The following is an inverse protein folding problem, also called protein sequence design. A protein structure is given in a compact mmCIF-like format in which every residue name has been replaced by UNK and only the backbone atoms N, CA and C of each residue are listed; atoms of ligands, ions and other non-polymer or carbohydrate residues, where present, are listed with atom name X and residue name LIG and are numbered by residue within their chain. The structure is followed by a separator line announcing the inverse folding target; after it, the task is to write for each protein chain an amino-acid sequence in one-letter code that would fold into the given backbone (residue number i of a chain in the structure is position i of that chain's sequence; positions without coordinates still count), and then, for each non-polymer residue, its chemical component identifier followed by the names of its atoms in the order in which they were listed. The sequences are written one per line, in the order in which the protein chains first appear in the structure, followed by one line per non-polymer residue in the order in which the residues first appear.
data_IF_047522929672
#
_entry.id   IF_047522929672
#
_cell.length_a   1.000
_cell.length_b   1.000
_cell.length_c   1.000
_cell.angle_alpha   90.00
_cell.angle_beta   90.00
_cell.angle_gamma   90.00
#
_symmetry.space_group_name_H-M   'P 1'
#
loop_
_entity.id
_entity.type
_entity.pdbx_description
1 polymer ?
#
# COMPACT_ATOMS: atom_id res chain seq x y z
N UNK A 1 30.68 14.79 84.48
CA UNK A 1 32.44 15.75 84.42
C UNK A 1 32.67 16.15 83.21
N UNK A 2 32.40 17.31 82.71
CA UNK A 2 33.25 17.87 81.81
C UNK A 2 33.40 17.79 80.46
N UNK A 3 32.73 18.50 79.58
CA UNK A 3 32.73 18.60 78.53
C UNK A 3 34.74 19.00 78.29
N UNK A 4 35.32 19.59 76.72
CA UNK A 4 34.49 19.74 75.74
C UNK A 4 35.34 19.82 74.48
N UNK A 5 34.74 19.89 73.30
CA UNK A 5 34.80 20.04 71.98
C UNK A 5 36.04 20.07 71.15
N UNK A 6 35.76 19.39 69.66
CA UNK A 6 36.12 20.16 68.60
C UNK A 6 35.38 19.41 67.14
N UNK A 7 34.89 20.08 66.35
CA UNK A 7 34.63 20.51 65.20
C UNK A 7 34.82 20.12 63.86
N UNK A 8 34.09 19.54 63.26
CA UNK A 8 33.99 19.90 61.64
C UNK A 8 34.97 18.72 60.98
N UNK A 9 33.92 18.06 59.85
CA UNK A 9 33.33 18.11 58.02
C UNK A 9 33.09 17.09 58.12
N UNK A 10 31.69 17.27 57.36
CA UNK A 10 30.97 16.27 56.18
C UNK A 10 31.19 15.73 54.97
N UNK A 11 31.03 14.64 55.11
CA UNK A 11 30.82 14.20 53.70
C UNK A 11 29.67 12.77 53.67
N UNK A 12 28.46 13.02 53.14
CA UNK A 12 27.89 12.04 52.99
C UNK A 12 27.86 11.98 51.54
N UNK A 13 28.01 10.21 50.73
CA UNK A 13 27.67 9.74 49.97
C UNK A 13 27.12 8.28 49.47
N UNK A 14 25.98 8.52 49.13
CA UNK A 14 24.92 7.35 49.34
C UNK A 14 25.70 6.00 48.46
N UNK A 15 24.70 5.06 48.69
CA UNK A 15 24.71 3.69 48.02
C UNK A 15 24.19 3.71 46.48
N UNK A 16 24.53 3.35 45.72
CA UNK A 16 24.02 2.85 44.14
C UNK A 16 24.69 1.72 43.90
N UNK A 17 23.66 0.50 44.50
CA UNK A 17 23.27 -0.19 44.00
C UNK A 17 23.62 -0.80 42.38
N UNK A 18 24.54 -1.64 42.03
CA UNK A 18 24.36 -2.19 40.53
C UNK A 18 23.66 -3.22 40.56
N UNK A 19 22.43 -3.48 39.88
CA UNK A 19 21.47 -4.28 39.65
C UNK A 19 21.92 -4.65 37.89
N UNK A 20 21.59 -6.03 37.54
CA UNK A 20 21.96 -6.21 35.84
C UNK A 20 21.15 -5.98 35.18
N UNK A 21 21.64 -5.18 34.07
CA UNK A 21 20.93 -4.34 33.04
C UNK A 21 20.35 -5.70 32.28
N UNK A 22 18.57 -5.17 32.24
CA UNK A 22 18.06 -5.93 31.24
C UNK A 22 18.54 -5.38 29.92
N UNK A 23 18.28 -6.92 28.74
CA UNK A 23 19.48 -7.35 27.82
C UNK A 23 17.77 -6.55 26.97
N UNK A 24 17.73 -5.67 26.66
CA UNK A 24 17.11 -4.94 25.25
C UNK A 24 16.92 -5.52 23.82
N UNK A 25 15.94 -6.13 24.21
CA UNK A 25 14.89 -6.76 23.08
C UNK A 25 15.31 -6.62 21.17
N UNK A 26 16.91 -6.46 20.80
CA UNK A 26 16.76 -6.22 19.49
C UNK A 26 15.56 -5.85 18.76
N UNK A 27 15.04 -5.19 18.12
CA UNK A 27 14.30 -4.75 17.24
C UNK A 27 14.98 -5.21 16.02
N UNK A 28 14.75 -6.18 15.69
CA UNK A 28 14.96 -6.86 14.28
C UNK A 28 14.73 -5.80 13.27
N UNK A 29 15.32 -4.76 12.77
CA UNK A 29 15.12 -3.82 11.61
C UNK A 29 14.75 -4.77 10.46
N UNK A 30 13.86 -4.94 10.26
CA UNK A 30 13.20 -5.19 9.03
C UNK A 30 13.99 -4.43 7.82
N UNK A 31 15.20 -5.35 7.02
CA UNK A 31 15.77 -5.03 6.12
C UNK A 31 14.78 -4.43 5.22
N UNK A 32 15.16 -2.98 4.74
CA UNK A 32 14.64 -2.41 3.74
C UNK A 32 14.52 -3.38 2.41
N UNK A 33 13.21 -3.63 2.07
CA UNK A 33 13.25 -5.17 0.65
C UNK A 33 13.95 -4.06 0.00
N UNK A 34 14.69 -4.37 -1.07
CA UNK A 34 15.36 -3.81 -1.84
C UNK A 34 14.63 -4.80 -3.48
N UNK A 35 14.45 -3.71 -4.17
CA UNK A 35 13.88 -4.10 -5.25
C UNK A 35 14.59 -4.90 -6.43
N UNK A 36 15.89 -5.69 -6.26
CA UNK A 36 16.57 -6.02 -7.22
C UNK A 36 16.78 -7.45 -7.79
N UNK A 37 15.65 -7.71 -7.45
CA UNK A 37 15.41 -9.10 -8.16
C UNK A 37 14.34 -8.87 -9.43
N UNK A 38 14.48 -9.04 -10.61
CA UNK A 38 13.74 -9.27 -11.80
C UNK A 38 12.35 -9.94 -11.32
N UNK A 39 11.35 -9.98 -12.02
CA UNK A 39 9.58 -10.89 -12.24
C UNK A 39 10.37 -11.99 -12.91
N UNK A 40 9.92 -13.02 -12.02
CA UNK A 40 10.03 -14.24 -12.25
C UNK A 40 9.49 -14.61 -13.92
N UNK A 41 8.43 -14.13 -14.02
CA UNK A 41 7.40 -13.87 -15.45
C UNK A 41 8.50 -13.46 -16.58
N UNK A 42 8.26 -14.21 -17.42
CA UNK A 42 8.81 -13.28 -18.81
C UNK A 42 8.09 -12.07 -19.30
N UNK A 43 8.46 -11.21 -20.14
CA UNK A 43 7.68 -10.09 -20.56
C UNK A 43 7.20 -10.34 -21.55
N UNK A 44 6.02 -10.30 -22.40
CA UNK A 44 4.78 -9.76 -23.19
C UNK A 44 5.76 -9.81 -24.67
N UNK A 45 5.77 -10.51 -25.71
CA UNK A 45 6.25 -10.21 -27.19
C UNK A 45 6.45 -9.05 -27.49
N UNK A 46 7.57 -8.51 -27.74
CA UNK A 46 7.63 -7.01 -27.65
C UNK A 46 7.60 -6.21 -26.71
N UNK A 47 7.73 -6.56 -25.43
CA UNK A 47 8.14 -5.94 -24.05
C UNK A 47 9.18 -5.88 -23.48
N UNK A 48 9.81 -5.44 -22.59
CA UNK A 48 10.70 -5.62 -21.50
C UNK A 48 10.68 -5.16 -20.01
N UNK A 49 11.20 -5.83 -19.31
CA UNK A 49 11.06 -5.30 -17.92
C UNK A 49 11.76 -4.54 -17.51
N UNK A 50 11.15 -3.41 -16.61
CA UNK A 50 12.10 -1.82 -16.27
C UNK A 50 11.77 -1.62 -15.16
N UNK A 51 12.58 -1.22 -14.84
CA UNK A 51 12.45 -0.70 -12.86
C UNK A 51 11.57 0.48 -13.21
N UNK A 52 10.41 0.88 -12.58
CA UNK A 52 10.00 2.35 -12.62
C UNK A 52 10.16 2.98 -10.86
N UNK A 53 10.26 4.07 -11.00
CA UNK A 53 10.48 4.97 -9.46
C UNK A 53 9.81 6.37 -9.50
N UNK A 54 9.27 6.51 -8.63
CA UNK A 54 8.45 7.78 -8.46
C UNK A 54 7.25 7.82 -7.37
N UNK A 55 6.61 9.40 -7.05
CA UNK A 55 5.47 8.90 -6.49
C UNK A 55 5.72 8.16 -5.45
N UNK A 56 6.85 8.31 -4.45
CA UNK A 56 7.20 7.21 -3.40
C UNK A 56 7.12 6.35 -3.17
N UNK A 57 7.48 5.47 -4.33
CA UNK A 57 7.37 3.83 -5.21
C UNK A 57 7.78 3.66 -5.78
N UNK A 58 8.36 2.47 -6.06
CA UNK A 58 9.18 1.49 -6.88
C UNK A 58 8.30 0.01 -7.55
N UNK A 59 8.66 -0.29 -8.83
CA UNK A 59 8.11 -1.56 -9.18
C UNK A 59 9.04 -1.74 -10.34
N UNK A 60 8.45 -3.41 -10.78
CA UNK A 60 8.78 -3.48 -12.14
C UNK A 60 8.17 -3.14 -12.88
N UNK A 61 7.96 -2.95 -13.95
CA UNK A 61 7.04 -2.70 -15.31
C UNK A 61 7.22 -3.58 -16.41
N UNK A 62 6.49 -3.53 -17.52
CA UNK A 62 6.70 -3.56 -18.60
C UNK A 62 6.65 -2.07 -19.56
N UNK A 63 7.37 -2.51 -20.79
CA UNK A 63 7.64 -1.38 -21.51
C UNK A 63 7.18 -1.76 -22.87
N UNK A 64 7.05 -0.84 -23.78
CA UNK A 64 7.27 -1.31 -25.23
C UNK A 64 7.42 0.68 -25.88
N UNK A 65 7.93 0.90 -27.03
CA UNK A 65 7.66 2.35 -27.71
C UNK A 65 6.18 2.62 -27.56
N UNK A 66 5.07 1.85 -28.27
CA UNK A 66 3.66 2.35 -28.07
C UNK A 66 2.93 2.09 -26.49
N UNK A 67 3.46 1.25 -25.70
CA UNK A 67 2.45 0.89 -24.42
C UNK A 67 3.58 0.79 -23.08
N UNK A 68 3.34 2.10 -22.12
CA UNK A 68 4.24 2.24 -20.94
C UNK A 68 3.71 2.02 -19.39
N UNK A 69 3.89 1.86 -18.44
CA UNK A 69 3.19 2.14 -17.01
C UNK A 69 4.12 3.64 -16.84
N UNK A 70 3.65 4.73 -16.31
CA UNK A 70 3.98 5.50 -16.07
C UNK A 70 3.63 6.16 -14.89
N UNK A 71 4.91 6.92 -13.70
CA UNK A 71 4.36 7.39 -12.78
C UNK A 71 3.80 8.38 -12.83
N UNK A 72 2.66 9.12 -12.04
CA UNK A 72 2.04 10.41 -12.16
C UNK A 72 2.40 10.72 -10.30
N UNK A 73 3.19 11.80 -10.73
CA UNK A 73 3.72 12.99 -9.09
C UNK A 73 2.41 13.77 -8.94
N UNK A 74 1.70 13.83 -10.08
CA UNK A 74 0.40 14.81 -9.68
C UNK A 74 -0.75 14.54 -9.34
N UNK A 75 -0.78 13.18 -9.56
CA UNK A 75 -2.15 12.19 -8.64
C UNK A 75 -0.91 10.85 -8.43
N UNK A 76 -0.41 10.62 -7.25
CA UNK A 76 0.30 10.22 -6.35
C UNK A 76 0.11 8.60 -7.29
N UNK A 77 1.02 8.03 -7.84
CA UNK A 77 0.06 6.81 -8.77
C UNK A 77 1.29 6.20 -10.18
N UNK A 78 0.64 5.45 -10.56
CA UNK A 78 0.94 4.94 -11.63
C UNK A 78 -0.20 4.61 -12.69
N UNK A 79 0.05 4.78 -14.12
CA UNK A 79 -0.69 4.49 -15.49
C UNK A 79 -0.87 4.12 -16.64
N UNK A 80 -1.58 3.14 -17.33
CA UNK A 80 -0.85 2.64 -18.35
C UNK A 80 -1.21 4.05 -19.32
N UNK A 81 0.02 3.83 -20.14
CA UNK A 81 -0.09 5.13 -21.35
C UNK A 81 -0.15 4.50 -22.98
N UNK A 82 -0.71 4.81 -23.63
CA UNK A 82 -0.48 4.64 -24.74
C UNK A 82 0.58 5.80 -25.90
N UNK A 83 1.56 5.61 -26.71
CA UNK A 83 1.54 6.62 -27.34
C UNK A 83 1.05 6.53 -28.37
N UNK A 84 0.37 7.95 -28.89
CA UNK A 84 -0.51 8.18 -30.00
C UNK A 84 -0.65 9.13 -30.59
N UNK A 85 0.36 9.49 -31.55
CA UNK A 85 0.48 9.82 -32.52
C UNK A 85 2.21 10.91 -32.41
N UNK A 86 2.94 10.06 -31.52
CA UNK A 86 3.99 10.57 -30.30
C UNK A 86 3.61 11.20 -29.27
N UNK A 87 2.50 11.20 -29.02
CA UNK A 87 2.13 11.84 -27.40
C UNK A 87 1.57 11.06 -26.41
N UNK A 88 1.87 10.62 -25.81
CA UNK A 88 1.20 9.59 -24.51
C UNK A 88 0.12 10.20 -23.83
N UNK A 89 -1.22 9.32 -24.00
CA UNK A 89 -2.28 9.59 -23.54
C UNK A 89 -2.50 8.53 -22.48
N UNK A 90 -3.15 8.42 -21.58
CA UNK A 90 -2.85 8.11 -20.15
C UNK A 90 -4.73 6.90 -20.57
N UNK A 91 -4.13 5.37 -20.66
CA UNK A 91 -5.35 4.80 -20.46
C UNK A 91 -6.13 4.55 -19.84
N UNK A 92 -5.27 3.73 -18.24
CA UNK A 92 -5.68 3.63 -16.93
C UNK A 92 -5.28 3.86 -16.20
N UNK A 93 -5.84 3.93 -14.81
CA UNK A 93 -5.13 3.95 -13.69
C UNK A 93 -4.65 2.47 -12.70
N UNK A 94 -3.22 2.17 -12.71
CA UNK A 94 -3.09 0.86 -11.78
C UNK A 94 -2.59 0.83 -10.84
N UNK A 95 -2.20 1.70 -10.04
CA UNK A 95 -1.46 2.27 -8.86
C UNK A 95 -2.12 3.39 -8.44
N UNK A 96 -2.74 3.62 -7.33
CA UNK A 96 -2.80 4.85 -6.50
C UNK A 96 -2.46 4.94 -5.30
N UNK A 97 -1.88 6.06 -4.53
CA UNK A 97 -1.29 6.00 -2.87
C UNK A 97 -2.20 7.20 -2.74
N UNK A 98 -2.74 6.75 -1.92
CA UNK A 98 -3.27 7.63 -0.58
C UNK A 98 -2.91 7.83 1.01
N UNK A 99 -3.32 9.01 1.47
CA UNK A 99 -2.83 9.45 2.50
C UNK A 99 -3.78 8.65 3.65
N UNK A 100 -3.40 8.35 4.79
CA UNK A 100 -4.36 7.45 5.79
C UNK A 100 -3.76 8.35 7.30
N UNK A 101 -4.45 9.44 7.46
CA UNK A 101 -3.68 10.53 8.74
C UNK A 101 -4.43 9.77 9.90
N UNK A 102 -4.98 8.42 10.21
CA UNK A 102 -5.22 7.41 11.61
C UNK A 102 -4.62 5.89 11.19
N UNK A 103 -3.73 5.76 9.90
CA UNK A 103 -2.79 4.52 9.58
C UNK A 103 -4.37 3.87 9.08
N UNK A 104 -5.26 3.69 9.10
CA UNK A 104 -6.68 2.66 8.71
C UNK A 104 -7.41 3.00 7.54
N UNK A 105 -7.23 1.80 6.82
CA UNK A 105 -8.16 1.54 5.65
C UNK A 105 -8.99 2.12 5.60
N UNK A 106 -10.11 2.12 6.70
CA UNK A 106 -11.20 3.09 6.92
C UNK A 106 -11.56 4.43 6.30
N UNK A 107 -9.87 5.26 6.38
CA UNK A 107 -9.68 6.44 5.78
C UNK A 107 -10.13 6.69 4.84
N UNK A 108 -10.28 5.97 3.77
CA UNK A 108 -10.36 6.07 2.65
C UNK A 108 -11.19 5.80 2.21
N UNK A 109 -12.66 5.79 3.04
CA UNK A 109 -13.86 5.81 2.34
C UNK A 109 -14.56 7.17 2.15
N UNK A 110 -14.18 7.95 3.54
CA UNK A 110 -14.51 9.26 2.72
C UNK A 110 -13.55 9.83 1.56
N UNK A 111 -12.89 9.91 1.54
CA UNK A 111 -11.84 10.38 0.31
C UNK A 111 -12.60 9.35 -1.69
N UNK A 112 -12.98 7.85 -1.38
CA UNK A 112 -12.97 7.31 -1.97
C UNK A 112 -14.88 8.30 -2.20
N UNK A 113 -15.93 8.68 -1.17
CA UNK A 113 -16.74 8.84 -1.64
C UNK A 113 -16.98 10.15 -2.63
N UNK A 114 -16.22 10.82 -2.07
CA UNK A 114 -15.68 12.27 -2.87
C UNK A 114 -16.16 11.74 -4.61
N UNK A 115 -15.84 10.80 -5.18
CA UNK A 115 -15.92 10.21 -6.53
C UNK A 115 -17.30 10.45 -7.08
N UNK A 116 -17.58 10.99 -7.87
CA UNK A 116 -18.81 11.42 -8.22
C UNK A 116 -19.76 10.23 -9.17
N UNK A 117 -18.96 8.78 -9.55
CA UNK A 117 -19.47 7.80 -9.62
C UNK A 117 -19.89 7.00 -8.62
N UNK A 118 -19.74 7.77 -7.16
CA UNK A 118 -20.19 7.28 -5.98
C UNK A 118 -21.08 7.15 -5.36
N UNK A 119 -22.20 5.97 -5.48
CA UNK A 119 -23.65 6.06 -4.95
C UNK A 119 -23.51 6.16 -3.53
N UNK A 120 -24.15 6.94 -3.29
CA UNK A 120 -24.75 7.16 -1.64
C UNK A 120 -25.55 6.43 -1.22
N UNK A 121 -26.40 5.42 -2.06
CA UNK A 121 -27.38 4.46 -2.09
C UNK A 121 -26.29 3.12 -1.78
N UNK A 122 -25.00 3.25 -2.05
CA UNK A 122 -23.96 1.71 -2.04
C UNK A 122 -23.26 1.95 -0.93
N UNK A 123 -23.35 1.45 0.01
CA UNK A 123 -22.86 1.06 0.75
C UNK A 123 -21.69 0.01 0.82
N UNK A 124 -20.24 0.78 0.83
CA UNK A 124 -18.83 0.07 0.35
C UNK A 124 -18.16 -0.24 1.79
N UNK A 125 -17.38 -1.80 2.35
CA UNK A 125 -16.61 -1.38 3.18
C UNK A 125 -15.30 -2.42 2.73
N UNK A 126 -14.50 -1.92 3.72
CA UNK A 126 -13.46 -2.82 3.33
C UNK A 126 -13.16 -4.28 4.32
N UNK A 127 -13.14 -5.29 3.31
CA UNK A 127 -12.82 -6.82 3.77
C UNK A 127 -11.03 -7.27 3.61
N UNK A 128 -10.30 -7.65 4.81
CA UNK A 128 -9.10 -7.93 4.65
C UNK A 128 -9.05 -9.60 4.14
N UNK A 129 -7.99 -9.44 3.46
CA UNK A 129 -8.03 -11.06 2.49
C UNK A 129 -6.57 -11.16 2.58
N UNK A 130 -6.51 -12.08 2.34
CA UNK A 130 -4.74 -12.87 2.43
C UNK A 130 -3.93 -12.12 1.20
N UNK A 131 -2.98 -11.81 1.95
CA UNK A 131 -1.76 -11.29 1.78
C UNK A 131 -0.66 -12.13 1.34
N UNK A 132 -0.06 -12.58 0.29
CA UNK A 132 1.23 -13.30 -0.09
C UNK A 132 2.42 -12.74 0.14
N UNK A 133 2.55 -11.93 0.49
CA UNK A 133 3.44 -10.35 0.61
C UNK A 133 3.99 -10.28 1.88
N UNK A 134 5.27 -10.69 2.58
CA UNK A 134 5.45 -10.41 4.25
C UNK A 134 5.40 -8.58 4.00
N UNK A 135 5.17 -8.35 5.43
CA UNK A 135 4.87 -6.97 5.90
C UNK A 135 3.93 -5.89 4.96
N UNK A 136 2.93 -6.94 4.56
CA UNK A 136 2.32 -6.41 3.86
C UNK A 136 0.43 -6.73 3.95
N UNK A 137 -0.38 -5.99 4.85
CA UNK A 137 -2.02 -5.72 4.85
C UNK A 137 -2.46 -5.86 3.75
N UNK A 138 -3.14 -6.25 2.70
CA UNK A 138 -4.63 -6.17 1.94
C UNK A 138 -5.78 -6.27 2.06
N UNK A 139 -6.68 -5.51 1.75
CA UNK A 139 -7.93 -5.10 1.28
C UNK A 139 -9.01 -5.33 -0.08
N UNK A 140 -10.14 -5.68 0.47
CA UNK A 140 -10.75 -5.56 -0.77
C UNK A 140 -11.62 -4.29 -0.79
N UNK A 141 -12.21 -3.62 -1.29
CA UNK A 141 -13.44 -2.75 -1.07
C UNK A 141 -13.92 -3.59 -2.06
N UNK A 142 -15.19 -3.61 -0.80
CA UNK A 142 -16.31 -4.22 -1.55
C UNK A 142 -17.90 -3.68 -1.01
N UNK A 143 -18.88 -4.50 -1.98
CA UNK A 143 -20.12 -3.36 -1.96
C UNK A 143 -21.13 -4.68 -0.41
N UNK A 144 -22.13 -3.38 0.64
CA UNK A 144 -22.56 -4.42 1.41
C UNK A 144 -24.19 -4.50 1.29
N UNK A 145 -24.76 -4.63 2.18
CA UNK A 145 -25.93 -4.83 2.16
C UNK A 145 -26.64 -5.20 0.94
N UNK A 146 -27.73 -4.54 0.38
CA UNK A 146 -28.88 -4.85 -0.60
C UNK A 146 -27.89 -4.75 -1.95
N UNK A 147 -26.73 -3.43 -1.89
CA UNK A 147 -25.61 -3.54 -3.10
C UNK A 147 -24.58 -4.81 -3.10
N UNK A 148 -24.43 -5.53 -2.20
CA UNK A 148 -23.89 -6.69 -1.95
C UNK A 148 -24.43 -7.85 -2.79
N UNK A 149 -25.84 -8.33 -2.48
CA UNK A 149 -27.16 -9.09 -2.79
C UNK A 149 -27.18 -8.64 -4.69
N UNK A 150 -27.08 -7.56 -4.77
CA UNK A 150 -27.41 -6.71 -6.45
C UNK A 150 -25.92 -7.62 -7.02
N UNK A 151 -25.07 -7.46 -6.26
CA UNK A 151 -23.78 -8.00 -6.53
C UNK A 151 -23.42 -9.25 -6.84
N UNK A 152 -24.12 -10.37 -5.93
CA UNK A 152 -23.76 -11.65 -5.99
C UNK A 152 -24.57 -12.32 -6.93
N UNK A 153 -25.97 -11.56 -7.02
CA UNK A 153 -27.07 -12.09 -8.21
C UNK A 153 -26.25 -12.05 -9.79
N UNK A 154 -25.58 -10.78 -9.95
CA UNK A 154 -24.82 -10.60 -10.97
C UNK A 154 -24.06 -11.26 -11.32
N UNK A 155 -23.42 -11.35 -10.43
CA UNK A 155 -21.87 -11.81 -10.89
C UNK A 155 -22.04 -13.41 -11.55
N UNK A 156 -23.18 -13.93 -10.33
CA UNK A 156 -23.39 -15.37 -11.18
C UNK A 156 -23.98 -15.80 -12.45
N UNK A 157 -23.59 -14.57 -13.47
CA UNK A 157 -24.69 -14.51 -14.74
C UNK A 157 -23.72 -13.53 -15.82
N UNK A 158 -23.33 -12.98 -14.97
CA UNK A 158 -21.92 -11.94 -16.09
C UNK A 158 -21.08 -11.16 -15.52
N UNK A 159 -20.39 -11.28 -16.27
CA UNK A 159 -18.76 -10.42 -15.67
C UNK A 159 -18.94 -8.50 -15.28
N UNK A 160 -18.58 -8.79 -14.04
CA UNK A 160 -18.45 -7.37 -13.24
C UNK A 160 -17.17 -7.16 -13.23
N UNK A 161 -16.96 -6.08 -13.76
CA UNK A 161 -15.72 -5.29 -13.81
C UNK A 161 -15.10 -5.32 -12.53
N UNK A 162 -16.34 -3.91 -12.11
CA UNK A 162 -15.34 -3.06 -10.92
C UNK A 162 -17.00 -2.81 -10.18
N UNK A 163 -17.03 -2.58 -8.92
CA UNK A 163 -18.10 -1.92 -7.86
C UNK A 163 -17.72 -0.48 -6.98
N UNK A 164 -18.51 -0.23 -6.71
CA UNK A 164 -17.87 1.05 -5.61
C UNK A 164 -16.88 2.16 -6.37
N UNK A 165 -17.67 2.95 -7.48
CA UNK A 165 -16.96 3.87 -7.92
C UNK A 165 -15.97 3.66 -8.97
N UNK A 166 -15.49 2.17 -8.99
CA UNK A 166 -14.42 1.90 -9.76
C UNK A 166 -13.41 0.82 -8.91
N UNK A 167 -13.48 1.58 -7.76
CA UNK A 167 -12.42 1.51 -6.46
C UNK A 167 -12.55 0.00 -5.69
N UNK A 168 -13.82 -0.53 -6.32
CA UNK A 168 -14.39 -2.29 -5.24
C UNK A 168 -13.47 -3.65 -6.25
N UNK A 169 -13.92 -3.99 -5.56
CA UNK A 169 -13.98 -5.72 -6.35
C UNK A 169 -14.78 -5.86 -7.66
N UNK A 170 -14.24 -6.82 -8.70
CA UNK A 170 -15.32 -7.47 -9.36
C UNK A 170 -14.93 -8.53 -9.46
N UNK A 171 -15.84 -9.52 -9.93
CA UNK A 171 -15.76 -10.69 -10.97
C UNK A 171 -14.79 -11.43 -11.59
N UNK A 172 -14.39 -10.35 -12.54
CA UNK A 172 -13.75 -9.87 -13.66
C UNK A 172 -12.62 -8.79 -13.52
N UNK A 173 -11.29 -9.22 -13.08
CA UNK A 173 -9.78 -8.54 -12.91
C UNK A 173 -9.72 -8.79 -11.15
N UNK A 174 -8.68 -7.82 -11.20
CA UNK A 174 -7.88 -8.11 -9.83
C UNK A 174 -7.75 -6.37 -9.44
N UNK A 175 -8.68 -5.97 -7.93
CA UNK A 175 -8.18 -4.61 -7.32
C UNK A 175 -8.55 -4.97 -5.81
N UNK A 176 -7.19 -4.55 -5.07
CA UNK A 176 -7.37 -4.35 -4.16
C UNK A 176 -6.31 -3.66 -3.76
N UNK A 177 -6.32 -3.20 -2.02
CA UNK A 177 -5.68 -2.01 -1.69
C UNK A 177 -4.83 -2.96 -0.83
N UNK A 178 -3.31 -2.21 -0.24
CA UNK A 178 -2.16 -2.71 0.76
C UNK A 178 -1.81 -1.39 1.39
N UNK A 179 -2.03 -2.18 2.49
CA UNK A 179 -1.19 -0.88 3.59
C UNK A 179 0.18 -1.95 3.80
N UNK A 180 1.52 -1.00 3.55
CA UNK A 180 2.51 -1.75 3.84
C UNK A 180 3.08 -1.28 5.09
N UNK A 181 3.70 -2.27 6.16
CA UNK A 181 3.82 -1.95 7.38
C UNK A 181 4.71 -0.97 7.46
N UNK A 182 5.88 -0.37 6.53
CA UNK A 182 6.99 0.07 6.51
C UNK A 182 6.33 1.69 6.13
N UNK A 183 5.37 1.37 5.96
CA UNK A 183 4.95 2.71 5.56
C UNK A 183 3.26 3.21 5.71
N UNK A 184 2.83 3.13 6.80
CA UNK A 184 1.47 2.59 7.35
C UNK A 184 0.38 4.00 7.24
N UNK A 185 1.38 5.25 7.16
CA UNK A 185 0.66 6.60 6.77
C UNK A 185 0.09 6.36 5.19
N UNK A 186 0.14 5.72 4.81
CA UNK A 186 -0.39 5.10 3.38
C UNK A 186 -1.18 3.99 3.18
N UNK A 187 -2.00 4.07 1.73
CA UNK A 187 -2.79 2.82 1.14
C UNK A 187 -2.22 3.41 0.02
N UNK A 188 -2.02 1.77 -0.57
CA UNK A 188 -1.60 1.59 -1.92
C UNK A 188 -3.02 1.00 -2.47
N UNK A 189 -3.98 1.63 -3.49
CA UNK A 189 -4.75 0.56 -4.82
C UNK A 189 -4.08 0.27 -5.76
N UNK A 190 -3.83 -1.14 -6.29
CA UNK A 190 -3.87 -1.92 -6.83
C UNK A 190 -4.58 -2.62 -7.62
N UNK A 191 -4.43 -2.12 -9.76
CA UNK A 191 -5.45 -2.80 -10.32
C UNK A 191 -4.89 -3.21 -11.12
N UNK A 192 -4.93 -4.82 -11.58
CA UNK A 192 -4.27 -5.75 -12.10
C UNK A 192 -4.72 -5.65 -13.29
N UNK A 193 -6.07 -5.59 -13.73
CA UNK A 193 -7.39 -5.74 -14.80
C UNK A 193 -7.46 -6.89 -15.10
N UNK A 194 -8.19 -7.61 -16.00
CA UNK A 194 -8.31 -8.83 -16.32
C UNK A 194 -7.48 -9.48 -17.47
N UNK A 195 -6.38 -9.19 -18.09
CA UNK A 195 -5.54 -9.33 -19.16
C UNK A 195 -3.92 -9.84 -17.82
N UNK A 196 -3.45 -10.31 -18.89
CA UNK A 196 -2.25 -10.62 -18.28
C UNK A 196 -1.24 -9.30 -17.84
N UNK A 197 -0.87 -8.94 -16.58
CA UNK A 197 -0.45 -7.51 -16.04
C UNK A 197 0.56 -7.17 -16.30
N UNK A 198 0.48 -5.26 -16.39
CA UNK A 198 1.83 -5.19 -16.98
C UNK A 198 2.60 -4.51 -16.05
N UNK A 199 2.60 -4.83 -14.75
CA UNK A 199 3.70 -4.27 -13.49
C UNK A 199 3.76 -5.99 -13.15
N UNK A 200 4.69 -5.98 -12.17
CA UNK A 200 4.73 -6.98 -11.08
C UNK A 200 4.25 -6.41 -9.92
N UNK A 201 3.03 -6.77 -9.79
CA UNK A 201 2.38 -6.79 -8.27
C UNK A 201 2.99 -7.24 -6.86
N UNK A 202 3.83 -8.18 -7.30
CA UNK A 202 4.54 -8.38 -5.88
C UNK A 202 5.89 -7.70 -5.94
N UNK A 203 6.42 -7.01 -6.53
CA UNK A 203 7.48 -6.35 -6.87
C UNK A 203 7.67 -4.46 -6.39
N UNK A 204 6.13 -4.33 -5.93
CA UNK A 204 5.43 -3.03 -5.30
C UNK A 204 6.31 -2.29 -3.95
N UNK A 205 6.86 -1.65 -4.11
CA UNK A 205 7.20 -1.03 -2.88
C UNK A 205 7.16 0.44 -2.64
N UNK A 206 6.61 0.52 -1.40
CA UNK A 206 6.68 2.15 -0.90
C UNK A 206 7.52 2.91 -0.38
N UNK A 207 8.24 3.98 -0.53
CA UNK A 207 9.89 4.68 -0.07
C UNK A 207 8.84 5.92 1.29
#
# INVERSE_FOLDING_TARGET
MNHPLLFFVLLLLALGSCGPAEKGKERKTEAAATLDEKPLRAPYAGMKWEKISGAGMEFWAQQSPDLRVEISETLPGAFVERVENGQPVALQRVLQVFSLPNEKIEDLLDILAADEGWSKAEGCAFEAIASNRAGVDRYELRPTGKARQAYEERASVEPITQTCAGWGMGNSGIRYFEIHRSNPDRALFVEIGQEAPLFDENSIYLK
#
